data_IF_486116522611
#
_entry.id   IF_486116522611
#
_cell.length_a   1.000
_cell.length_b   1.000
_cell.length_c   1.000
_cell.angle_alpha   90.00
_cell.angle_beta   90.00
_cell.angle_gamma   90.00
#
_symmetry.space_group_name_H-M   'P 1'
#
loop_
_entity.id
_entity.type
_entity.pdbx_description
1 polymer ?
#
# COMPACT_ATOMS: atom_id res chain seq x y z
N UNK A 1 56.97 16.00 -34.70
CA UNK A 1 56.47 17.31 -34.76
C UNK A 1 55.04 16.78 -34.34
N UNK A 2 54.33 17.85 -33.68
CA UNK A 2 54.61 18.08 -32.35
C UNK A 2 52.78 17.65 -32.16
N UNK A 3 52.44 17.18 -31.21
CA UNK A 3 51.64 17.30 -30.25
C UNK A 3 50.11 18.29 -30.25
N UNK A 4 49.19 17.23 -29.72
CA UNK A 4 48.84 18.09 -28.36
C UNK A 4 47.73 16.77 -27.40
N UNK A 5 48.21 16.93 -26.09
CA UNK A 5 47.85 16.73 -24.63
C UNK A 5 46.82 17.82 -24.55
N UNK A 6 45.99 17.41 -23.81
CA UNK A 6 45.41 17.92 -22.63
C UNK A 6 45.46 19.19 -22.13
N UNK A 7 44.21 19.45 -21.07
CA UNK A 7 44.06 20.50 -20.05
C UNK A 7 42.34 20.34 -20.07
N UNK A 8 42.18 19.27 -18.68
CA UNK A 8 41.73 19.45 -17.15
C UNK A 8 41.80 21.25 -16.98
N UNK A 9 40.79 21.72 -16.40
CA UNK A 9 41.16 21.84 -14.71
C UNK A 9 39.44 23.17 -14.11
N UNK A 10 38.98 22.29 -13.08
CA UNK A 10 37.71 22.91 -12.15
C UNK A 10 38.32 24.28 -11.59
N UNK A 11 37.33 24.90 -10.78
CA UNK A 11 36.30 25.42 -10.39
C UNK A 11 35.96 26.52 -9.37
N UNK A 12 35.14 27.26 -9.63
CA UNK A 12 34.92 27.80 -8.77
C UNK A 12 35.58 29.61 -8.54
N UNK A 13 35.22 31.02 -9.21
CA UNK A 13 35.27 32.42 -8.78
C UNK A 13 34.18 33.24 -8.65
N UNK A 14 33.96 33.46 -7.35
CA UNK A 14 33.18 34.66 -7.02
C UNK A 14 32.31 35.37 -7.30
N UNK A 15 31.18 35.80 -6.49
CA UNK A 15 30.22 36.49 -6.10
C UNK A 15 31.19 38.28 -6.41
N UNK A 16 30.00 39.01 -7.19
CA UNK A 16 29.40 40.77 -6.66
C UNK A 16 27.82 41.13 -6.43
N UNK A 17 27.71 41.63 -5.63
CA UNK A 17 26.31 42.48 -5.66
C UNK A 17 26.42 43.89 -7.44
N UNK A 18 25.66 43.96 -7.69
CA UNK A 18 25.04 45.61 -7.82
C UNK A 18 23.59 46.09 -8.33
N UNK A 19 22.68 46.47 -7.79
CA UNK A 19 21.78 47.48 -8.24
C UNK A 19 20.50 47.26 -8.82
N UNK A 20 19.30 47.43 -8.33
CA UNK A 20 18.10 47.74 -8.41
C UNK A 20 18.12 48.30 -9.67
N UNK A 21 16.93 48.08 -10.41
CA UNK A 21 16.22 49.15 -11.12
C UNK A 21 14.32 48.52 -11.24
N UNK A 22 13.87 49.46 -10.42
CA UNK A 22 12.40 49.19 -10.47
C UNK A 22 12.10 49.17 -11.83
N UNK A 23 11.20 48.67 -12.28
CA UNK A 23 10.31 48.05 -13.31
C UNK A 23 8.73 48.24 -12.49
N UNK A 24 7.48 48.86 -13.00
CA UNK A 24 6.30 49.19 -12.00
C UNK A 24 5.10 48.11 -12.69
N UNK A 25 5.20 47.58 -13.70
CA UNK A 25 4.21 46.78 -14.49
C UNK A 25 4.29 45.06 -14.85
N UNK A 26 4.29 44.87 -13.58
CA UNK A 26 4.32 43.18 -13.47
C UNK A 26 2.89 43.21 -12.53
N UNK A 27 1.94 42.10 -12.65
CA UNK A 27 0.92 41.71 -12.05
C UNK A 27 1.29 41.18 -10.67
N UNK A 28 1.00 41.24 -9.86
CA UNK A 28 1.31 40.40 -8.91
C UNK A 28 0.85 39.60 -8.38
N UNK A 29 0.84 38.30 -8.99
CA UNK A 29 0.71 36.90 -8.50
C UNK A 29 1.39 36.83 -6.99
N UNK A 30 0.57 37.41 -6.00
CA UNK A 30 1.14 36.90 -4.60
C UNK A 30 -0.27 37.34 -4.04
N UNK A 31 -1.18 36.61 -4.36
CA UNK A 31 -2.36 36.03 -3.01
C UNK A 31 -2.08 34.98 -2.75
N UNK A 32 -1.58 35.11 -1.26
CA UNK A 32 -1.52 33.39 -0.41
C UNK A 32 -1.91 32.67 -0.81
N UNK A 33 -1.86 31.44 -0.95
CA UNK A 33 -2.93 30.34 -1.02
C UNK A 33 -3.00 29.82 0.39
N UNK A 34 -2.37 30.52 1.11
CA UNK A 34 -2.70 30.09 2.84
C UNK A 34 -3.92 30.07 3.93
N UNK A 35 -4.78 30.69 3.28
CA UNK A 35 -6.09 31.13 4.01
C UNK A 35 -7.92 30.56 3.03
N UNK A 36 -7.92 29.53 2.24
CA UNK A 36 -8.80 29.00 2.00
C UNK A 36 -8.82 27.76 2.28
N UNK A 37 -10.09 27.39 3.42
CA UNK A 37 -10.27 26.41 4.29
C UNK A 37 -10.59 24.68 2.97
N UNK A 38 -10.42 24.14 3.40
CA UNK A 38 -10.89 22.56 3.26
C UNK A 38 -11.84 22.77 2.59
N UNK A 39 -11.90 22.44 1.48
CA UNK A 39 -13.01 22.28 0.07
C UNK A 39 -13.77 20.73 0.45
N UNK A 40 -14.86 21.00 1.13
CA UNK A 40 -15.74 20.01 1.58
C UNK A 40 -15.85 19.18 0.53
N UNK A 41 -15.95 17.78 0.02
CA UNK A 41 -16.06 16.82 -0.60
C UNK A 41 -18.02 16.52 -0.32
N UNK A 42 -18.44 16.38 -1.03
CA UNK A 42 -19.86 15.28 -1.05
C UNK A 42 -19.73 14.31 0.33
N UNK A 43 -20.96 13.96 0.78
CA UNK A 43 -20.94 12.95 1.93
C UNK A 43 -20.64 12.02 1.29
N UNK A 44 -21.51 11.30 0.08
CA UNK A 44 -21.18 10.59 -0.17
C UNK A 44 -19.36 9.71 -0.97
N UNK A 45 -18.59 10.98 -0.64
CA UNK A 45 -17.37 11.14 -1.73
C UNK A 45 -16.35 10.76 -0.09
N UNK A 46 -17.07 11.41 0.93
CA UNK A 46 -16.27 11.63 2.17
C UNK A 46 -16.50 10.38 2.85
N UNK A 47 -17.65 9.37 2.81
CA UNK A 47 -17.93 7.97 2.96
C UNK A 47 -16.60 7.15 2.44
N UNK A 48 -16.50 7.22 0.99
CA UNK A 48 -15.75 6.52 0.07
C UNK A 48 -14.10 6.55 0.72
N UNK A 49 -13.86 7.90 1.14
CA UNK A 49 -12.51 8.25 1.27
C UNK A 49 -12.12 7.73 3.00
N UNK A 50 -13.56 7.68 3.94
CA UNK A 50 -13.49 7.17 5.15
C UNK A 50 -13.15 5.82 5.39
N UNK A 51 -13.77 4.81 4.15
CA UNK A 51 -13.80 3.55 4.54
C UNK A 51 -12.48 2.79 3.41
N UNK A 52 -11.86 3.94 2.46
CA UNK A 52 -10.54 3.19 1.70
C UNK A 52 -9.83 3.51 2.61
N UNK A 53 -9.26 4.55 3.17
CA UNK A 53 -8.39 5.26 3.42
C UNK A 53 -7.97 4.80 4.96
N UNK A 54 -9.11 5.24 5.87
CA UNK A 54 -8.90 5.12 7.16
C UNK A 54 -9.79 4.41 7.51
N UNK A 55 -10.30 3.41 7.46
CA UNK A 55 -11.06 2.10 7.78
C UNK A 55 -10.18 1.26 8.40
N UNK A 56 -9.00 0.87 7.53
CA UNK A 56 -8.14 0.28 8.57
C UNK A 56 -6.75 0.32 9.52
N UNK A 57 -7.11 2.04 10.16
CA UNK A 57 -6.64 2.44 10.93
C UNK A 57 -7.46 2.55 12.17
N UNK A 58 -8.47 2.36 11.86
CA UNK A 58 -9.83 2.27 12.86
C UNK A 58 -10.12 1.14 13.57
N UNK A 59 -9.41 0.02 12.90
CA UNK A 59 -9.32 -1.45 13.59
C UNK A 59 -8.09 -1.07 14.27
N UNK A 60 -6.62 -0.67 13.65
CA UNK A 60 -5.56 -0.95 14.12
C UNK A 60 -5.55 0.01 15.32
N UNK A 61 -6.11 0.94 15.77
CA UNK A 61 -6.45 1.80 17.07
C UNK A 61 -6.68 1.03 18.18
N UNK A 62 -7.37 -0.25 18.11
CA UNK A 62 -7.74 -1.38 18.84
C UNK A 62 -6.85 -2.24 19.49
N UNK A 63 -5.41 -2.06 18.54
CA UNK A 63 -4.49 -3.09 18.53
C UNK A 63 -3.00 -2.59 19.36
N UNK A 64 -3.05 -1.01 18.84
CA UNK A 64 -1.59 -0.35 19.01
C UNK A 64 -1.52 0.46 20.49
N UNK A 65 -2.82 1.00 20.52
CA UNK A 65 -3.23 1.86 21.93
C UNK A 65 -2.50 2.00 23.22
N UNK A 66 -2.80 0.44 23.31
CA UNK A 66 -2.17 -0.36 24.90
C UNK A 66 -0.83 -0.08 25.39
N UNK A 67 0.30 0.32 24.41
CA UNK A 67 2.12 0.51 24.83
C UNK A 67 2.48 2.42 24.97
N UNK A 68 1.24 3.26 25.26
CA UNK A 68 1.54 4.71 25.58
C UNK A 68 1.18 5.19 26.99
N UNK A 69 1.95 4.92 27.38
CA UNK A 69 1.45 5.34 29.02
C UNK A 69 -0.12 6.01 29.85
N UNK A 70 -0.85 5.94 30.49
CA UNK A 70 -2.18 5.64 31.09
C UNK A 70 -2.50 7.25 31.12
N UNK A 71 -2.88 8.06 29.87
CA UNK A 71 -3.11 9.50 30.42
C UNK A 71 -3.54 9.88 28.98
N UNK A 72 -4.11 9.89 28.31
CA UNK A 72 -4.88 10.75 27.26
C UNK A 72 -6.41 10.05 26.94
N UNK A 73 -7.60 10.67 27.28
CA UNK A 73 -8.89 10.34 27.12
C UNK A 73 -9.44 10.77 25.74
N UNK A 74 -8.96 9.25 24.40
CA UNK A 74 -9.75 9.70 23.35
C UNK A 74 -10.30 8.42 23.13
N UNK A 75 -10.99 7.37 23.40
CA UNK A 75 -11.84 6.35 23.10
C UNK A 75 -13.08 6.92 22.29
N UNK A 76 -13.65 6.83 21.09
CA UNK A 76 -14.54 6.48 20.81
C UNK A 76 -15.86 6.04 21.92
N UNK A 77 -16.71 6.90 22.65
CA UNK A 77 -17.14 6.69 23.47
C UNK A 77 -18.21 5.56 23.74
N UNK A 78 -17.55 4.39 24.65
CA UNK A 78 -18.30 3.38 25.07
C UNK A 78 -19.25 4.17 26.08
N UNK A 79 -20.53 4.04 25.64
CA UNK A 79 -22.21 4.67 25.79
C UNK A 79 -22.04 4.04 27.71
N UNK A 80 -21.86 5.16 28.36
CA UNK A 80 -21.56 4.81 29.76
C UNK A 80 -23.12 3.95 30.47
N UNK A 81 -23.40 3.14 31.58
CA UNK A 81 -24.45 2.20 31.88
C UNK A 81 -25.22 3.59 32.49
N UNK A 82 -25.07 4.70 32.63
CA UNK A 82 -25.93 5.69 32.71
C UNK A 82 -26.76 6.43 31.73
N UNK A 83 -26.15 6.49 30.26
CA UNK A 83 -26.47 6.87 29.34
C UNK A 83 -27.63 5.67 28.82
N UNK A 84 -27.07 4.47 28.83
CA UNK A 84 -27.87 3.38 28.75
C UNK A 84 -29.44 3.23 29.56
N UNK A 85 -29.49 3.49 30.36
CA UNK A 85 -31.08 4.05 31.49
C UNK A 85 -31.88 4.98 30.58
N UNK A 86 -31.11 5.72 29.71
CA UNK A 86 -32.03 6.82 29.00
C UNK A 86 -32.59 6.39 27.81
N UNK A 87 -32.40 5.36 27.52
CA UNK A 87 -32.72 4.70 26.22
C UNK A 87 -34.38 3.90 26.52
N UNK A 88 -35.32 4.47 25.92
CA UNK A 88 -36.36 4.12 26.10
C UNK A 88 -36.79 2.82 25.75
N UNK A 89 -35.84 1.95 25.13
CA UNK A 89 -36.18 0.65 24.14
C UNK A 89 -35.63 -0.45 24.98
N UNK A 90 -36.32 -1.42 26.06
CA UNK A 90 -35.17 -1.99 27.09
C UNK A 90 -35.30 -3.18 26.51
N UNK A 91 -35.64 -3.32 25.23
CA UNK A 91 -34.85 -4.28 24.24
C UNK A 91 -33.73 -4.44 23.66
N UNK A 92 -33.76 -3.12 23.38
CA UNK A 92 -32.30 -2.87 22.88
C UNK A 92 -31.10 -2.11 23.76
N UNK A 93 -31.40 -2.21 24.72
CA UNK A 93 -30.55 -2.11 25.60
C UNK A 93 -29.99 -3.24 26.34
N UNK A 94 -30.72 -4.28 26.68
CA UNK A 94 -30.58 -5.94 27.11
C UNK A 94 -29.70 -6.61 25.74
N UNK A 95 -29.94 -6.08 24.56
CA UNK A 95 -28.92 -7.12 23.33
C UNK A 95 -27.83 -6.07 23.56
N UNK A 96 -27.49 -4.79 23.31
CA UNK A 96 -26.36 -4.05 24.01
C UNK A 96 -25.61 -4.54 25.17
N UNK A 97 -26.15 -4.29 26.09
CA UNK A 97 -25.31 -5.30 27.17
C UNK A 97 -25.06 -7.02 27.00
N UNK A 98 -25.82 -7.62 26.02
CA UNK A 98 -25.37 -8.93 25.54
C UNK A 98 -24.18 -9.41 24.97
N UNK A 99 -24.47 -8.35 23.99
CA UNK A 99 -23.32 -8.32 23.17
C UNK A 99 -21.84 -7.86 23.73
N UNK A 100 -21.61 -6.77 24.39
CA UNK A 100 -21.00 -6.29 25.09
C UNK A 100 -20.02 -7.54 25.79
N UNK A 101 -21.05 -8.19 26.78
CA UNK A 101 -20.51 -9.38 27.96
C UNK A 101 -20.02 -10.07 26.93
N UNK A 102 -20.79 -10.31 26.00
CA UNK A 102 -19.86 -11.46 24.45
C UNK A 102 -18.93 -10.96 24.03
N UNK A 103 -18.06 -10.62 24.75
CA UNK A 103 -16.09 -10.48 24.53
C UNK A 103 -15.92 -11.66 23.31
N UNK A 104 -15.50 -10.83 22.38
CA UNK A 104 -15.10 -11.97 21.56
C UNK A 104 -13.32 -12.69 22.47
N UNK A 105 -13.48 -13.67 22.86
CA UNK A 105 -12.03 -14.20 23.31
C UNK A 105 -11.20 -13.79 22.07
N UNK A 106 -10.12 -13.02 22.42
CA UNK A 106 -9.27 -12.43 21.82
C UNK A 106 -7.86 -13.09 21.42
N UNK A 107 -8.10 -14.12 22.63
CA UNK A 107 -6.84 -14.97 22.58
C UNK A 107 -6.83 -16.13 22.20
N UNK A 108 -8.42 -16.62 21.63
CA UNK A 108 -8.36 -17.71 20.38
C UNK A 108 -7.35 -18.07 19.68
N UNK A 109 -7.27 -19.26 19.97
CA UNK A 109 -5.41 -20.25 19.32
C UNK A 109 -5.68 -19.74 18.01
N UNK A 110 -5.01 -20.02 17.02
CA UNK A 110 -4.52 -19.60 15.71
C UNK A 110 -5.60 -20.71 14.73
N UNK A 111 -5.38 -22.21 15.58
CA UNK A 111 -6.46 -23.01 14.67
C UNK A 111 -7.94 -22.61 15.03
N UNK A 112 -8.49 -22.44 16.19
CA UNK A 112 -10.02 -21.74 16.33
C UNK A 112 -10.06 -20.74 15.26
N UNK A 113 -9.33 -19.64 15.49
CA UNK A 113 -9.56 -18.58 14.40
C UNK A 113 -9.54 -19.23 12.86
N UNK A 114 -9.10 -19.75 12.40
CA UNK A 114 -8.61 -20.28 11.04
C UNK A 114 -10.16 -21.61 11.50
N UNK A 115 -10.72 -22.23 12.31
CA UNK A 115 -11.99 -22.74 12.28
C UNK A 115 -13.08 -22.04 12.11
N UNK A 116 -12.77 -20.74 12.75
CA UNK A 116 -13.80 -19.55 12.63
C UNK A 116 -13.96 -18.85 10.89
N UNK A 117 -13.05 -18.63 10.44
CA UNK A 117 -12.84 -18.08 9.37
C UNK A 117 -13.85 -18.99 8.50
N UNK A 118 -12.96 -20.21 8.46
CA UNK A 118 -13.87 -21.52 7.55
C UNK A 118 -15.12 -21.68 7.71
N UNK A 119 -15.67 -21.37 8.77
CA UNK A 119 -17.31 -21.64 9.59
C UNK A 119 -17.79 -20.45 8.60
N UNK A 120 -17.59 -19.52 8.13
CA UNK A 120 -17.94 -18.41 7.97
C UNK A 120 -17.56 -17.97 6.06
N UNK A 121 -16.75 -18.65 5.56
CA UNK A 121 -16.85 -18.86 4.05
C UNK A 121 -18.08 -19.43 3.34
N UNK A 122 -18.11 -18.53 2.54
CA UNK A 122 -19.16 -18.69 1.79
C UNK A 122 -18.76 -19.49 0.64
N UNK A 123 -19.40 -20.90 -0.13
CA UNK A 123 -19.17 -21.75 -0.74
C UNK A 123 -17.83 -21.42 -1.89
N UNK A 124 -18.21 -20.28 -2.77
CA UNK A 124 -16.84 -20.07 -3.81
C UNK A 124 -15.76 -19.65 -2.95
N UNK A 125 -15.47 -19.20 -1.78
CA UNK A 125 -14.37 -19.00 -0.97
C UNK A 125 -14.11 -20.11 -0.30
N UNK A 126 -14.85 -21.06 -0.22
CA UNK A 126 -14.16 -22.48 0.59
C UNK A 126 -13.74 -23.45 -0.74
N UNK A 127 -14.53 -23.09 -1.68
CA UNK A 127 -13.95 -23.82 -2.98
C UNK A 127 -12.45 -23.69 -2.88
N UNK A 128 -12.30 -22.29 -3.29
CA UNK A 128 -10.97 -21.18 -3.57
C UNK A 128 -9.62 -21.78 -2.37
N UNK A 129 -10.22 -21.72 -1.38
CA UNK A 129 -9.38 -22.08 -0.49
C UNK A 129 -8.89 -23.36 -0.28
N UNK A 130 -9.97 -24.47 -0.22
CA UNK A 130 -9.06 -26.02 -0.64
C UNK A 130 -8.61 -25.94 -2.10
N UNK A 131 -8.90 -25.47 -3.11
CA UNK A 131 -7.93 -26.04 -4.17
C UNK A 131 -6.62 -25.04 -3.44
N UNK A 132 -6.39 -24.35 -3.15
CA UNK A 132 -5.36 -23.80 -3.00
C UNK A 132 -4.51 -24.54 -1.83
N UNK A 133 -5.20 -25.22 -0.89
CA UNK A 133 -4.58 -26.04 0.54
C UNK A 133 -4.36 -27.47 -0.58
N UNK A 134 -5.19 -27.50 -1.52
CA UNK A 134 -4.72 -29.31 -1.99
C UNK A 134 -4.01 -29.15 -3.27
N UNK A 135 -3.14 -27.58 -4.11
CA UNK A 135 -2.22 -27.30 -4.64
C UNK A 135 -1.05 -27.53 -4.22
N UNK A 136 -0.14 -28.60 -5.55
CA UNK A 136 1.33 -28.68 -4.93
C UNK A 136 2.07 -28.58 -6.63
N UNK A 137 3.62 -27.92 -5.71
CA UNK A 137 4.26 -28.37 -7.08
C UNK A 137 4.60 -29.56 -7.74
N UNK A 138 4.79 -29.26 -9.28
CA UNK A 138 5.26 -30.87 -9.85
C UNK A 138 6.79 -31.03 -9.54
N UNK A 139 6.64 -32.19 -8.83
CA UNK A 139 7.74 -32.44 -7.60
C UNK A 139 8.65 -32.89 -8.90
N UNK A 140 8.66 -33.82 -9.84
CA UNK A 140 9.13 -34.54 -11.05
C UNK A 140 9.99 -33.20 -11.92
N UNK A 141 8.91 -32.07 -12.18
CA UNK A 141 9.57 -30.58 -13.04
C UNK A 141 10.42 -30.15 -12.26
N UNK A 142 10.09 -30.00 -11.10
CA UNK A 142 11.50 -29.20 -9.79
C UNK A 142 12.93 -29.85 -10.04
N UNK A 143 12.28 -31.55 -10.16
CA UNK A 143 14.09 -32.22 -9.78
C UNK A 143 14.68 -32.14 -11.00
N UNK A 144 13.74 -32.07 -12.74
CA UNK A 144 13.90 -31.73 -13.52
C UNK A 144 15.35 -30.45 -13.90
N UNK A 145 14.31 -29.30 -13.15
CA UNK A 145 15.27 -27.95 -13.35
C UNK A 145 16.43 -27.88 -12.55
N UNK A 146 15.98 -28.28 -11.16
CA UNK A 146 17.61 -28.28 -10.31
C UNK A 146 18.59 -29.28 -10.95
N UNK A 147 18.17 -30.58 -11.19
CA UNK A 147 19.68 -31.02 -12.30
C UNK A 147 19.80 -30.47 -13.62
N UNK A 148 19.08 -29.64 -14.27
CA UNK A 148 19.68 -28.89 -15.22
C UNK A 148 20.98 -27.56 -15.01
N UNK A 149 20.11 -27.48 -13.75
CA UNK A 149 21.06 -26.08 -12.45
C UNK A 149 22.36 -26.26 -11.98
N UNK A 150 22.47 -27.35 -10.97
CA UNK A 150 23.15 -27.64 -10.32
C UNK A 150 24.04 -29.09 -11.66
N UNK A 151 23.88 -29.66 -12.44
CA UNK A 151 24.82 -30.75 -13.32
C UNK A 151 24.48 -31.89 -12.82
N UNK A 152 24.24 -32.24 -11.70
CA UNK A 152 24.16 -33.33 -10.70
C UNK A 152 22.30 -33.91 -10.67
N UNK A 153 22.73 -34.97 -10.60
CA UNK A 153 21.15 -35.72 -10.00
C UNK A 153 21.00 -35.11 -8.76
N UNK A 154 19.91 -34.90 -8.35
CA UNK A 154 19.06 -34.53 -6.80
C UNK A 154 18.29 -35.75 -5.97
N UNK A 155 18.37 -36.31 -5.10
CA UNK A 155 17.59 -37.18 -4.19
C UNK A 155 15.75 -36.81 -4.31
N UNK A 156 14.94 -37.51 -4.31
CA UNK A 156 13.53 -37.16 -4.24
C UNK A 156 13.19 -36.53 -2.99
N UNK A 157 13.87 -36.67 -1.88
CA UNK A 157 13.64 -35.96 -0.72
C UNK A 157 13.85 -34.20 -0.68
N UNK A 158 14.87 -33.85 -1.56
CA UNK A 158 15.02 -32.84 -1.73
C UNK A 158 14.14 -32.15 -2.79
N UNK A 159 13.83 -32.63 -3.74
CA UNK A 159 12.56 -32.40 -4.89
C UNK A 159 11.20 -32.20 -3.74
N UNK A 160 10.33 -32.74 -2.99
CA UNK A 160 9.90 -32.16 -1.65
C UNK A 160 10.14 -31.22 -1.56
N UNK A 161 11.08 -31.00 -0.56
CA UNK A 161 11.86 -29.77 0.07
C UNK A 161 11.23 -28.44 -1.12
N UNK A 162 12.04 -28.32 -2.19
CA UNK A 162 12.25 -27.41 -2.49
C UNK A 162 10.97 -27.33 -3.46
N UNK A 163 9.92 -28.04 -3.53
CA UNK A 163 9.01 -27.85 -4.06
C UNK A 163 7.68 -26.85 -3.15
N UNK A 164 7.76 -27.69 -1.80
CA UNK A 164 7.62 -26.58 -0.67
C UNK A 164 7.87 -25.09 -0.56
N UNK A 165 9.53 -24.77 -0.84
CA UNK A 165 10.16 -23.68 -0.53
C UNK A 165 9.48 -22.67 -1.86
N UNK A 166 9.18 -23.36 -3.08
CA UNK A 166 9.03 -22.77 -4.19
C UNK A 166 7.22 -22.33 -4.36
N UNK A 167 6.76 -23.24 -3.54
CA UNK A 167 5.09 -22.79 -3.09
C UNK A 167 5.29 -21.20 -2.31
N UNK A 168 5.87 -21.65 -0.95
CA UNK A 168 6.25 -20.76 -0.44
C UNK A 168 6.96 -19.18 -0.83
N UNK A 169 7.79 -19.42 -1.73
CA UNK A 169 8.15 -18.32 -2.61
C UNK A 169 6.68 -17.78 -3.39
N UNK A 170 6.06 -18.43 -4.31
CA UNK A 170 5.46 -17.78 -5.30
C UNK A 170 4.04 -17.44 -4.60
N UNK A 171 3.90 -18.10 -3.33
CA UNK A 171 2.78 -16.98 -2.66
C UNK A 171 3.24 -15.50 -2.09
N UNK A 172 4.45 -15.62 -1.39
CA UNK A 172 4.92 -14.42 -0.82
C UNK A 172 4.45 -12.98 -2.00
N UNK A 173 5.34 -13.67 -3.39
CA UNK A 173 5.79 -12.90 -4.40
C UNK A 173 3.98 -12.34 -4.81
N UNK A 174 3.05 -13.18 -4.96
CA UNK A 174 1.70 -13.37 -5.29
C UNK A 174 0.62 -12.49 -4.12
N UNK A 175 1.45 -12.28 -2.70
CA UNK A 175 0.46 -12.04 -1.69
C UNK A 175 1.19 -10.01 -1.60
N UNK A 176 2.01 -10.17 -2.18
CA UNK A 176 2.76 -8.75 -2.31
C UNK A 176 2.61 -7.86 -3.55
N UNK A 177 2.23 -8.90 -4.88
CA UNK A 177 1.51 -8.05 -5.97
C UNK A 177 0.39 -7.51 -5.49
N UNK A 178 -0.58 -8.41 -4.99
CA UNK A 178 -2.25 -7.73 -4.18
C UNK A 178 -2.19 -6.64 -3.71
N UNK A 179 -0.65 -6.05 -2.77
CA UNK A 179 -0.55 -5.11 -1.81
C UNK A 179 -0.28 -4.26 -2.80
N UNK A 180 0.52 -4.57 -3.58
CA UNK A 180 1.02 -3.34 -4.77
C UNK A 180 -0.50 -3.06 -5.26
N UNK A 181 -1.54 -4.10 -6.21
CA UNK A 181 -2.27 -3.16 -6.79
C UNK A 181 -3.30 -2.42 -5.80
N UNK A 182 -3.47 -2.63 -4.60
CA UNK A 182 -4.29 -2.31 -3.47
C UNK A 182 -3.52 -0.67 -3.24
N UNK A 183 -1.92 -0.97 -3.26
CA UNK A 183 -1.63 0.93 -2.96
C UNK A 183 -1.69 1.66 -4.37
N UNK A 184 -1.63 1.13 -5.25
CA UNK A 184 -2.07 1.86 -6.86
C UNK A 184 -3.24 2.78 -6.63
N UNK A 185 -4.68 0.99 -6.22
CA UNK A 185 -5.92 1.70 -6.43
C UNK A 185 -6.25 2.81 -5.15
N UNK A 186 -5.51 2.54 -4.42
CA UNK A 186 -5.63 3.88 -3.17
C UNK A 186 -4.83 5.35 -3.76
N UNK A 187 -3.55 4.71 -4.07
CA UNK A 187 -3.07 6.20 -4.49
C UNK A 187 -4.10 6.87 -5.88
N UNK A 188 -4.23 5.81 -6.86
CA UNK A 188 -5.58 6.93 -7.73
C UNK A 188 -6.34 7.58 -7.17
N UNK A 189 -7.54 7.00 -5.92
CA UNK A 189 -8.46 7.47 -5.30
C UNK A 189 -7.85 9.09 -5.03
N UNK A 190 -6.50 9.07 -4.17
CA UNK A 190 -6.03 10.06 -3.58
C UNK A 190 -5.63 11.60 -5.01
N UNK A 191 -5.62 10.61 -6.06
CA UNK A 191 -4.96 11.45 -7.35
C UNK A 191 -6.47 12.35 -7.75
N UNK A 192 -7.55 11.38 -7.45
CA UNK A 192 -8.77 11.60 -8.07
C UNK A 192 -9.72 12.86 -6.95
N UNK A 193 -9.13 12.32 -5.73
CA UNK A 193 -9.67 13.59 -4.33
C UNK A 193 -9.27 14.76 -4.68
N UNK A 194 -7.84 15.17 -4.72
CA UNK A 194 -7.12 15.88 -5.24
C UNK A 194 -7.26 16.93 -6.47
N UNK A 195 -8.14 16.08 -7.43
CA UNK A 195 -8.18 16.44 -8.37
C UNK A 195 -9.68 17.23 -8.36
N UNK A 196 -10.42 16.77 -7.97
CA UNK A 196 -12.15 17.10 -7.08
C UNK A 196 -11.90 18.59 -6.26
N UNK A 197 -10.62 18.19 -5.51
CA UNK A 197 -11.09 19.38 -4.48
C UNK A 197 -10.29 20.45 -5.23
N UNK A 198 -9.77 20.21 -6.25
CA UNK A 198 -8.95 21.57 -7.32
C UNK A 198 -9.83 22.19 -8.18
N UNK A 199 -10.55 21.30 -8.48
CA UNK A 199 -12.08 21.50 -9.76
C UNK A 199 -12.87 22.30 -8.63
N UNK A 200 -13.15 21.83 -7.63
CA UNK A 200 -13.99 22.56 -6.82
C UNK A 200 -14.17 23.82 -6.35
N UNK A 201 -12.38 24.43 -5.67
CA UNK A 201 -11.79 25.23 -5.58
C UNK A 201 -11.99 26.39 -6.57
N UNK A 202 -11.41 26.07 -7.72
CA UNK A 202 -11.33 26.71 -8.97
C UNK A 202 -12.88 27.48 -9.25
N UNK A 203 -13.88 26.42 -9.10
CA UNK A 203 -15.35 26.88 -10.05
C UNK A 203 -15.82 27.62 -8.31
N UNK A 204 -15.73 27.58 -7.19
CA UNK A 204 -15.81 28.47 -6.27
C UNK A 204 -15.13 30.30 -6.14
N UNK A 205 -13.43 30.10 -6.57
CA UNK A 205 -13.08 31.05 -7.21
C UNK A 205 -14.00 31.87 -8.52
N UNK A 206 -14.38 31.33 -9.45
CA UNK A 206 -15.10 31.51 -10.80
C UNK A 206 -16.36 32.13 -10.33
N UNK A 207 -17.19 31.62 -9.73
CA UNK A 207 -18.06 31.86 -8.80
C UNK A 207 -18.06 33.57 -7.98
N UNK A 208 -16.41 33.56 -7.08
CA UNK A 208 -16.52 34.91 -6.39
C UNK A 208 -16.11 35.87 -7.56
N UNK A 209 -15.63 35.56 -8.50
CA UNK A 209 -15.63 36.92 -9.86
C UNK A 209 -16.96 36.57 -10.17
N UNK A 210 -18.19 36.28 -10.54
CA UNK A 210 -19.00 36.28 -10.90
C UNK A 210 -19.31 35.48 -12.12
N UNK A 211 -18.41 34.42 -12.40
CA UNK A 211 -18.51 33.77 -14.16
C UNK A 211 -19.52 32.95 -13.36
N UNK A 212 -20.85 32.90 -14.39
CA UNK A 212 -21.13 31.41 -14.04
C UNK A 212 -20.75 30.62 -15.14
N UNK A 213 -20.43 29.22 -14.19
CA UNK A 213 -20.09 28.26 -14.38
C UNK A 213 -20.39 27.16 -14.52
N UNK A 214 -20.97 26.02 -15.30
CA UNK A 214 -21.41 24.76 -14.83
C UNK A 214 -20.84 23.57 -13.65
N UNK A 215 -21.38 23.61 -12.87
CA UNK A 215 -20.16 22.87 -11.83
C UNK A 215 -20.60 21.13 -12.32
N UNK A 216 -19.75 20.11 -12.89
CA UNK A 216 -19.93 19.26 -13.03
C UNK A 216 -19.58 17.94 -11.96
N UNK A 217 -20.67 17.29 -11.50
CA UNK A 217 -20.97 16.73 -9.74
C UNK A 217 -20.80 15.14 -10.22
N UNK A 218 -19.02 14.77 -10.86
CA UNK A 218 -18.71 13.41 -11.06
C UNK A 218 -18.38 12.82 -9.52
N UNK A 219 -19.14 11.56 -9.14
CA UNK A 219 -19.07 10.83 -8.12
C UNK A 219 -17.46 9.99 -8.16
N UNK A 220 -16.38 10.45 -6.84
CA UNK A 220 -15.79 9.85 -6.87
C UNK A 220 -15.73 7.65 -6.62
N UNK A 221 -14.80 7.02 -7.46
CA UNK A 221 -15.11 5.67 -7.71
C UNK A 221 -13.54 4.90 -7.55
N UNK A 222 -13.47 4.02 -5.91
CA UNK A 222 -12.79 3.25 -5.85
C UNK A 222 -12.49 1.95 -6.37
N UNK A 223 -11.75 1.83 -7.50
CA UNK A 223 -11.57 0.47 -8.19
C UNK A 223 -11.03 -0.88 -7.17
N UNK A 224 -10.55 -0.89 -5.71
CA UNK A 224 -10.03 -2.00 -5.35
C UNK A 224 -11.19 -2.75 -5.31
N UNK A 225 -12.47 -2.09 -5.18
CA UNK A 225 -13.53 -2.98 -5.09
C UNK A 225 -14.32 -4.37 -5.92
N UNK A 226 -13.70 -4.09 -7.11
CA UNK A 226 -13.87 -4.63 -8.47
C UNK A 226 -12.67 -5.78 -8.30
N UNK A 227 -12.55 -6.68 -8.47
CA UNK A 227 -12.17 -8.14 -8.73
C UNK A 227 -11.30 -7.38 -10.39
N UNK A 228 -9.89 -7.00 -9.89
CA UNK A 228 -9.36 -6.47 -11.42
C UNK A 228 -8.41 -7.84 -11.65
N UNK A 229 -7.70 -8.07 -12.41
CA UNK A 229 -6.44 -9.14 -12.69
C UNK A 229 -5.27 -8.52 -12.36
N UNK A 230 -4.61 -9.17 -11.65
CA UNK A 230 -3.02 -8.74 -11.58
C UNK A 230 -1.95 -8.55 -12.86
N UNK A 231 -1.59 -7.38 -12.90
CA UNK A 231 -1.22 -6.91 -14.09
C UNK A 231 0.60 -7.02 -14.06
N UNK A 232 1.31 -7.32 -15.29
CA UNK A 232 2.77 -7.67 -15.24
C UNK A 232 3.42 -6.72 -14.17
N UNK A 233 3.12 -5.24 -14.40
CA UNK A 233 3.60 -3.80 -13.53
C UNK A 233 3.61 -4.79 -11.58
N UNK A 234 2.26 -4.96 -11.49
CA UNK A 234 2.12 -5.31 -10.00
C UNK A 234 3.49 -6.78 -9.64
N UNK A 235 3.84 -7.39 -10.63
CA UNK A 235 4.37 -8.22 -10.10
C UNK A 235 5.58 -7.97 -10.37
N UNK A 236 6.20 -7.16 -11.04
CA UNK A 236 7.63 -6.72 -11.00
C UNK A 236 7.85 -5.86 -10.12
N UNK A 237 6.73 -4.89 -9.55
CA UNK A 237 7.47 -4.17 -8.03
C UNK A 237 7.04 -5.15 -7.04
N UNK A 238 6.36 -5.90 -6.95
CA UNK A 238 6.13 -6.97 -5.68
C UNK A 238 7.82 -7.80 -5.76
N UNK A 239 8.55 -8.21 -6.92
CA UNK A 239 9.79 -8.89 -6.93
C UNK A 239 10.68 -7.86 -6.54
N UNK A 240 10.67 -6.41 -6.64
CA UNK A 240 11.61 -5.37 -6.51
C UNK A 240 11.37 -5.07 -4.60
N UNK A 241 10.34 -4.82 -4.45
CA UNK A 241 9.97 -4.88 -2.88
C UNK A 241 10.66 -6.05 -2.28
N UNK A 242 10.14 -7.52 -2.50
CA UNK A 242 10.57 -8.44 -2.40
C UNK A 242 12.12 -8.92 -1.98
N UNK A 243 13.04 -8.00 -3.13
CA UNK A 243 14.45 -8.46 -2.53
C UNK A 243 14.80 -7.30 -1.91
N UNK A 244 14.15 -5.69 -1.91
CA UNK A 244 14.48 -4.62 -0.50
C UNK A 244 14.23 -5.44 0.63
N UNK A 245 13.17 -5.92 0.98
CA UNK A 245 12.90 -6.41 2.10
C UNK A 245 13.92 -7.75 2.84
N UNK A 246 14.54 -8.37 1.45
CA UNK A 246 15.35 -9.37 2.06
C UNK A 246 16.96 -9.29 1.36
N UNK A 247 17.16 -8.17 1.02
CA UNK A 247 18.13 -7.54 0.88
C UNK A 247 19.62 -7.35 1.92
N UNK A 248 18.38 -7.34 2.96
CA UNK A 248 19.44 -7.41 4.51
C UNK A 248 20.59 -8.63 4.86
N UNK A 249 20.11 -9.94 4.06
CA UNK A 249 20.55 -11.34 3.88
C UNK A 249 21.29 -11.48 2.43
N UNK A 250 22.51 -11.02 2.26
CA UNK A 250 23.25 -11.53 1.38
C UNK A 250 22.84 -10.99 0.14
N UNK A 251 23.93 -9.96 0.26
CA UNK A 251 24.20 -10.01 -1.42
C UNK A 251 25.37 -10.51 -1.86
N UNK A 252 24.23 -11.42 -3.45
CA UNK A 252 25.05 -12.32 -3.97
C UNK A 252 25.72 -11.56 -4.71
N UNK A 253 27.45 -11.15 -4.47
CA UNK A 253 28.05 -11.34 -5.34
C UNK A 253 28.95 -12.45 -5.77
N UNK A 254 27.40 -12.30 -7.02
CA UNK A 254 28.29 -13.20 -8.53
C UNK A 254 29.87 -12.75 -8.21
N UNK A 255 30.42 -13.78 -7.53
CA UNK A 255 32.10 -13.87 -7.92
C UNK A 255 32.08 -13.71 -9.54
N UNK A 256 32.53 -12.79 -9.59
CA UNK A 256 33.20 -13.06 -11.38
C UNK A 256 34.60 -13.43 -11.06
N UNK A 257 34.39 -15.43 -10.90
CA UNK A 257 35.56 -15.65 -11.04
C UNK A 257 36.01 -16.01 -12.58
N UNK A 258 36.89 -14.66 -13.02
CA UNK A 258 37.06 -14.67 -14.19
C UNK A 258 37.42 -13.29 -14.61
N UNK A 259 38.69 -13.57 -14.06
CA UNK A 259 39.58 -12.54 -14.69
C UNK A 259 40.77 -13.02 -15.36
N UNK A 260 39.92 -13.30 -16.16
CA UNK A 260 40.66 -14.09 -17.92
C UNK A 260 40.61 -12.97 -18.59
N UNK A 261 41.14 -11.89 -18.74
CA UNK A 261 41.40 -11.27 -20.11
C UNK A 261 41.63 -12.18 -21.07
N UNK A 262 40.88 -12.61 -22.22
CA UNK A 262 41.28 -13.60 -23.17
C UNK A 262 42.63 -13.27 -23.95
N UNK A 263 44.10 -12.88 -23.83
CA UNK A 263 45.07 -12.51 -24.20
C UNK A 263 46.25 -13.66 -23.85
N UNK A 264 45.82 -14.67 -23.68
CA UNK A 264 46.63 -15.74 -23.37
C UNK A 264 46.67 -17.05 -24.54
N UNK A 265 46.08 -16.85 -25.68
CA UNK A 265 45.98 -18.07 -26.93
C UNK A 265 46.86 -17.31 -27.79
N UNK A 266 48.16 -17.28 -28.09
CA UNK A 266 48.80 -16.69 -29.51
C UNK A 266 49.90 -17.97 -29.61
#
# INVERSE_FOLDING_TARGET
MPIQKVAKCDPNLFFTSTNMSHNPDEPTAGTDDSDMSDVSLDEEDEEIIGRVLYGSIAHQTDDDVLRISDDDHSSASDISDTELEQINDPALVSRYKRLREMKVDKDLGEEERKRLIMANFNNDQMDRFEAYRRSTINKPGVKKICNGVLGHSIPPHLAIILAGLSKSYLSEIITKAFEVQERENKAKLIMDIEGKKKRKRQTLRNIENGKDIEVSNSRLTYDGDTQSPLRPEHIREAIRLYRHENSSAIQAQWRAQGDADGWLFR
#
